data_IF_724123634252
#
_entry.id   IF_724123634252
#
_cell.length_a   1.000
_cell.length_b   1.000
_cell.length_c   1.000
_cell.angle_alpha   90.00
_cell.angle_beta   90.00
_cell.angle_gamma   90.00
#
_symmetry.space_group_name_H-M   'P 1'
#
loop_
_entity.id
_entity.type
_entity.pdbx_description
1 polymer ?
#
# COMPACT_ATOMS: atom_id res chain seq x y z
N UNK A 1 6.47 31.84 -23.23
CA UNK A 1 6.42 30.63 -23.95
C UNK A 1 4.80 30.32 -23.61
N UNK A 2 4.19 29.35 -24.43
CA UNK A 2 2.80 28.80 -24.06
C UNK A 2 2.81 27.72 -23.15
N UNK A 3 2.11 28.03 -22.09
CA UNK A 3 2.12 27.35 -20.57
C UNK A 3 0.94 25.77 -21.46
N UNK A 4 1.70 24.34 -21.41
CA UNK A 4 0.93 23.61 -21.49
C UNK A 4 0.45 22.68 -20.64
N UNK A 5 -1.15 21.97 -21.08
CA UNK A 5 -1.46 20.98 -20.29
C UNK A 5 -1.15 19.80 -19.24
N UNK A 6 -1.44 19.47 -18.49
CA UNK A 6 -0.82 18.53 -17.91
C UNK A 6 -1.19 16.87 -18.53
N UNK A 7 -0.47 16.18 -18.45
CA UNK A 7 -1.01 14.47 -18.96
C UNK A 7 -1.56 13.94 -18.10
N UNK A 8 -2.01 12.93 -18.64
CA UNK A 8 -2.71 12.16 -18.37
C UNK A 8 -1.17 10.83 -17.38
N UNK A 9 -0.65 11.08 -17.81
CA UNK A 9 0.30 9.66 -17.33
C UNK A 9 2.05 10.31 -18.50
N UNK A 10 2.88 10.78 -17.42
CA UNK A 10 4.06 10.79 -17.72
C UNK A 10 4.90 9.63 -17.81
N UNK A 11 6.05 9.60 -18.28
CA UNK A 11 7.41 8.74 -18.81
C UNK A 11 8.56 9.17 -18.24
N UNK A 12 9.57 8.72 -17.77
CA UNK A 12 11.08 9.48 -17.88
C UNK A 12 11.73 10.03 -18.76
N UNK A 13 11.52 9.58 -20.10
CA UNK A 13 11.38 10.82 -21.38
C UNK A 13 10.61 12.18 -21.32
N UNK A 14 9.90 12.14 -20.81
CA UNK A 14 9.28 13.62 -19.84
C UNK A 14 9.97 14.31 -19.07
N UNK A 15 10.55 13.26 -17.91
CA UNK A 15 11.19 14.27 -17.01
C UNK A 15 12.44 14.35 -17.53
N UNK A 16 12.72 13.81 -18.48
CA UNK A 16 14.12 14.17 -19.25
C UNK A 16 14.21 15.46 -19.69
N UNK A 17 12.54 15.33 -20.37
CA UNK A 17 12.37 17.22 -21.45
C UNK A 17 11.60 17.90 -20.65
N UNK A 18 12.36 17.94 -19.41
CA UNK A 18 10.92 18.78 -18.28
C UNK A 18 10.30 20.20 -18.75
N UNK A 19 9.17 20.26 -19.27
CA UNK A 19 8.84 21.38 -19.44
C UNK A 19 7.60 21.89 -18.42
N UNK A 20 7.67 23.52 -19.02
CA UNK A 20 6.70 24.60 -17.77
C UNK A 20 5.49 24.15 -17.64
N UNK A 21 4.58 23.74 -16.69
CA UNK A 21 3.19 23.50 -16.68
C UNK A 21 2.61 23.94 -15.77
N UNK A 22 1.85 24.82 -16.06
CA UNK A 22 1.02 25.97 -14.99
C UNK A 22 -0.35 25.32 -14.45
N UNK A 23 -0.97 25.07 -13.39
CA UNK A 23 0.14 25.12 -12.19
C UNK A 23 1.38 24.07 -12.01
N UNK A 24 2.45 24.14 -11.37
CA UNK A 24 3.71 22.93 -11.67
C UNK A 24 3.15 21.98 -11.49
N UNK A 25 3.37 20.70 -11.90
CA UNK A 25 3.80 19.43 -11.52
C UNK A 25 4.91 19.26 -10.54
N UNK A 26 4.73 18.86 -9.39
CA UNK A 26 5.89 18.73 -8.20
C UNK A 26 5.33 17.77 -7.65
N UNK A 27 4.61 17.01 -7.49
CA UNK A 27 3.83 15.64 -6.56
C UNK A 27 3.95 14.50 -7.71
N UNK A 28 4.23 13.38 -7.52
CA UNK A 28 2.90 12.30 -8.27
C UNK A 28 3.28 11.24 -7.64
N UNK A 29 2.84 9.84 -8.78
CA UNK A 29 3.25 8.48 -8.36
C UNK A 29 4.21 7.89 -9.52
N UNK A 30 4.90 6.97 -9.14
CA UNK A 30 5.58 6.55 -10.13
C UNK A 30 4.90 5.05 -9.90
N UNK A 31 4.82 4.05 -10.85
CA UNK A 31 4.68 2.42 -10.86
C UNK A 31 4.67 2.18 -12.19
N UNK A 32 4.68 1.23 -12.68
CA UNK A 32 4.41 0.44 -13.73
C UNK A 32 3.78 -1.20 -13.53
N UNK A 33 2.43 -1.22 -14.01
CA UNK A 33 1.67 -0.16 -14.77
C UNK A 33 1.23 1.77 -13.59
N UNK A 34 1.03 2.41 -14.17
CA UNK A 34 0.54 3.03 -13.38
C UNK A 34 -0.90 4.05 -13.31
N UNK A 35 -1.76 3.75 -14.75
CA UNK A 35 -3.26 4.67 -15.10
C UNK A 35 -3.77 4.22 -14.42
N UNK A 36 -4.23 2.90 -13.56
CA UNK A 36 -5.43 2.94 -12.65
C UNK A 36 -5.17 3.57 -11.46
N UNK A 37 -4.39 4.68 -11.39
CA UNK A 37 -4.28 4.77 -9.85
C UNK A 37 -4.91 5.78 -9.58
N UNK A 38 -5.55 5.97 -8.60
CA UNK A 38 -6.39 7.09 -8.04
C UNK A 38 -6.47 8.15 -7.34
N UNK A 39 -4.24 7.82 -7.12
CA UNK A 39 -4.09 8.99 -6.55
C UNK A 39 -3.88 10.17 -7.31
N UNK A 40 -3.88 10.57 -7.97
CA UNK A 40 -3.99 12.12 -8.26
C UNK A 40 -5.14 12.81 -8.04
N UNK A 41 -6.56 11.74 -8.00
CA UNK A 41 -7.96 12.43 -7.81
C UNK A 41 -7.69 12.85 -6.51
N UNK A 42 -7.25 11.96 -5.13
CA UNK A 42 -7.51 12.41 -4.03
C UNK A 42 -6.82 13.57 -3.81
N UNK A 43 -5.26 13.51 -4.30
CA UNK A 43 -3.94 14.32 -3.95
C UNK A 43 -4.71 15.79 -4.81
N UNK A 44 -5.17 16.20 -5.96
CA UNK A 44 -5.54 16.83 -6.62
C UNK A 44 -6.16 17.62 -5.68
N UNK A 45 -7.31 17.22 -5.33
CA UNK A 45 -8.52 17.13 -4.47
C UNK A 45 -7.87 18.51 -3.08
N UNK A 46 -7.19 17.85 -2.75
CA UNK A 46 -6.42 18.39 -1.33
C UNK A 46 -5.61 19.81 -1.83
N UNK A 47 -4.77 19.42 -2.52
CA UNK A 47 -3.95 20.42 -3.40
C UNK A 47 -5.20 21.96 -3.38
N UNK A 48 -5.62 21.33 -4.16
CA UNK A 48 -7.19 22.85 -4.35
C UNK A 48 -7.64 23.19 -3.40
N UNK A 49 -8.15 22.10 -2.19
CA UNK A 49 -9.06 22.59 -0.89
C UNK A 49 -7.92 23.32 0.07
N UNK A 50 -6.32 22.94 -0.19
CA UNK A 50 -5.21 24.15 0.61
C UNK A 50 -4.62 24.99 -0.06
N UNK A 51 -5.51 25.23 -1.37
CA UNK A 51 -5.08 26.46 -2.22
C UNK A 51 -3.20 26.65 -2.32
N UNK A 52 -2.68 25.13 -2.71
CA UNK A 52 -1.43 24.99 -2.78
C UNK A 52 -1.52 24.74 -4.06
N UNK A 53 -0.47 25.87 -4.69
CA UNK A 53 -0.39 26.08 -6.78
C UNK A 53 0.45 24.86 -7.42
N UNK A 54 -0.17 23.67 -6.97
CA UNK A 54 0.68 22.31 -7.42
C UNK A 54 -0.19 21.50 -8.53
N UNK A 55 0.49 20.65 -8.89
CA UNK A 55 -0.22 19.28 -9.57
C UNK A 55 0.44 18.13 -9.13
N UNK A 56 -0.38 16.91 -8.74
CA UNK A 56 -0.58 15.74 -8.85
C UNK A 56 0.07 15.13 -9.96
N UNK A 57 0.41 13.93 -10.40
CA UNK A 57 0.87 13.32 -11.70
C UNK A 57 0.79 11.85 -12.04
N UNK A 58 0.47 11.01 -12.58
CA UNK A 58 0.74 9.65 -12.29
C UNK A 58 2.50 9.78 -13.79
N UNK A 59 3.34 8.95 -13.31
CA UNK A 59 4.51 8.58 -14.03
C UNK A 59 4.67 7.44 -14.39
N UNK A 60 4.77 6.61 -15.35
CA UNK A 60 5.40 5.31 -15.64
C UNK A 60 6.89 5.53 -16.02
N UNK A 61 7.25 4.44 -15.01
CA UNK A 61 8.67 4.46 -14.57
C UNK A 61 8.70 2.91 -14.80
N UNK A 62 9.38 2.21 -15.59
CA UNK A 62 9.36 1.01 -15.62
C UNK A 62 11.03 0.78 -14.18
N UNK A 63 11.03 -0.47 -13.26
CA UNK A 63 12.38 -0.96 -12.49
C UNK A 63 14.02 -0.63 -12.72
N UNK A 64 14.22 -0.39 -13.81
CA UNK A 64 15.48 -0.30 -14.32
C UNK A 64 15.92 1.16 -14.47
N UNK A 65 14.61 2.04 -14.69
CA UNK A 65 14.24 3.36 -14.78
C UNK A 65 14.49 4.48 -13.46
N UNK A 66 13.48 3.53 -12.71
CA UNK A 66 13.40 4.53 -10.96
C UNK A 66 14.60 5.11 -10.44
N UNK A 67 16.08 4.78 -10.35
CA UNK A 67 16.80 5.39 -10.09
C UNK A 67 17.50 6.68 -11.03
N UNK A 68 17.31 6.60 -12.60
CA UNK A 68 17.11 7.63 -13.20
C UNK A 68 15.84 8.68 -12.98
N UNK A 69 14.56 8.38 -12.99
CA UNK A 69 13.63 9.02 -12.62
C UNK A 69 13.88 9.67 -11.24
N UNK A 70 13.99 9.22 -9.90
CA UNK A 70 14.35 9.37 -8.64
C UNK A 70 15.11 10.90 -8.54
N UNK A 71 16.70 10.59 -9.21
CA UNK A 71 17.78 11.79 -9.21
C UNK A 71 16.83 13.31 -10.29
N UNK A 72 16.71 12.85 -11.24
CA UNK A 72 15.36 14.00 -12.33
C UNK A 72 14.76 14.72 -11.51
N UNK A 73 13.69 14.26 -10.43
CA UNK A 73 12.94 15.21 -9.82
C UNK A 73 13.70 15.72 -8.52
N UNK A 74 14.59 15.23 -8.27
CA UNK A 74 15.72 15.97 -7.27
C UNK A 74 15.89 16.93 -7.67
N UNK A 75 16.35 17.16 -9.24
CA UNK A 75 16.88 18.61 -9.48
C UNK A 75 15.50 19.30 -10.64
N UNK A 76 14.64 18.68 -10.78
CA UNK A 76 13.31 19.49 -11.08
C UNK A 76 12.66 20.23 -10.08
N UNK A 77 13.05 20.29 -9.18
CA UNK A 77 12.13 21.04 -7.76
C UNK A 77 10.79 20.00 -7.23
N UNK A 78 10.93 19.01 -7.67
CA UNK A 78 9.55 18.27 -6.88
C UNK A 78 9.43 18.43 -5.57
N UNK A 79 8.72 17.80 -5.06
CA UNK A 79 8.26 18.03 -3.47
C UNK A 79 8.48 16.53 -3.12
N UNK A 80 8.10 15.90 -3.89
CA UNK A 80 7.78 14.36 -3.51
C UNK A 80 7.28 13.38 -4.49
N UNK A 81 7.61 12.13 -4.14
CA UNK A 81 6.21 10.99 -5.09
C UNK A 81 6.19 10.16 -4.22
N UNK A 82 4.98 9.73 -4.79
CA UNK A 82 4.16 8.26 -4.04
C UNK A 82 5.45 7.06 -4.93
N UNK A 83 5.33 5.95 -4.28
CA UNK A 83 5.96 4.97 -5.04
C UNK A 83 4.91 3.76 -5.07
N UNK A 84 4.54 3.28 -6.02
CA UNK A 84 4.02 1.80 -6.19
C UNK A 84 4.21 0.46 -6.51
N UNK A 85 3.66 -0.76 -6.63
CA UNK A 85 4.29 -1.79 -7.05
C UNK A 85 5.00 -1.27 -8.89
N UNK A 86 6.48 -1.71 -9.21
CA UNK A 86 6.72 -2.69 -8.50
C UNK A 86 7.93 -2.01 -7.36
N UNK A 87 7.62 -0.44 -7.31
CA UNK A 87 9.63 0.42 -6.96
C UNK A 87 9.36 0.09 -5.30
N UNK A 88 8.49 -0.68 -4.49
CA UNK A 88 9.04 -0.03 -3.20
C UNK A 88 9.99 -0.75 -2.71
N UNK A 89 9.93 -1.52 -2.75
CA UNK A 89 11.43 -2.62 -2.35
C UNK A 89 12.81 -1.81 -2.20
N UNK A 90 12.79 -1.61 -3.97
CA UNK A 90 13.97 -1.17 -4.70
C UNK A 90 14.63 0.10 -4.00
N UNK A 91 13.26 0.60 -3.58
CA UNK A 91 13.43 2.50 -3.88
C UNK A 91 13.52 3.12 -2.36
N UNK A 92 13.81 1.79 -0.95
CA UNK A 92 14.59 1.87 0.26
C UNK A 92 16.09 1.93 0.28
N UNK A 93 16.56 1.20 -0.67
CA UNK A 93 18.01 1.14 -1.26
C UNK A 93 18.57 2.73 -1.49
N UNK A 94 17.64 3.02 -1.79
CA UNK A 94 17.81 4.28 -3.04
C UNK A 94 17.88 5.68 -2.84
N UNK A 95 17.44 5.98 -1.45
CA UNK A 95 16.92 6.39 -0.32
C UNK A 95 18.48 7.28 0.40
N UNK A 96 18.44 8.51 0.33
CA UNK A 96 19.54 9.32 1.19
C UNK A 96 19.45 9.06 2.76
N UNK A 97 18.08 9.29 3.09
CA UNK A 97 17.15 8.86 4.61
C UNK A 97 16.40 8.03 4.59
N UNK A 98 16.47 7.26 5.74
CA UNK A 98 14.83 6.75 5.65
C UNK A 98 14.17 6.68 7.08
N UNK A 99 13.09 6.62 7.52
CA UNK A 99 12.21 6.22 8.71
C UNK A 99 12.59 5.25 9.61
N UNK A 100 12.09 4.80 10.58
CA UNK A 100 12.50 3.56 11.28
C UNK A 100 11.31 2.86 10.38
N UNK A 101 10.35 2.81 9.87
CA UNK A 101 9.18 1.98 9.69
C UNK A 101 10.30 1.45 8.26
N UNK A 102 10.57 2.47 7.32
CA UNK A 102 10.97 1.68 6.02
C UNK A 102 12.49 1.08 6.94
N UNK A 103 12.92 1.30 7.24
CA UNK A 103 14.41 0.49 7.78
C UNK A 103 14.07 -1.09 8.68
N UNK A 104 12.75 -0.96 8.92
CA UNK A 104 12.18 -2.36 9.34
C UNK A 104 11.05 -2.84 8.13
N UNK A 105 10.42 -2.46 7.28
CA UNK A 105 9.84 -3.00 6.31
C UNK A 105 10.78 -3.39 4.78
N UNK A 106 11.43 -2.66 4.86
CA UNK A 106 12.24 -2.53 3.32
C UNK A 106 11.68 -1.93 2.43
N UNK A 107 10.29 -0.98 2.94
CA UNK A 107 9.61 -0.86 1.71
C UNK A 107 9.30 0.19 1.60
N UNK A 108 9.69 1.75 1.00
CA UNK A 108 9.07 2.91 1.12
C UNK A 108 7.71 2.97 -0.17
N UNK A 109 7.01 3.77 0.30
CA UNK A 109 5.69 4.26 -0.77
C UNK A 109 5.76 5.56 -0.89
N UNK A 110 6.47 6.28 0.14
CA UNK A 110 6.50 7.70 -0.14
C UNK A 110 8.01 8.61 0.22
N UNK A 111 7.95 8.96 -0.86
CA UNK A 111 9.37 10.22 -1.24
C UNK A 111 8.91 11.43 -0.48
N UNK A 112 9.77 12.23 0.32
CA UNK A 112 9.83 13.79 0.52
C UNK A 112 11.17 13.70 0.04
N UNK A 113 10.95 15.03 -0.82
CA UNK A 113 12.06 16.07 -1.78
C UNK A 113 12.39 16.82 -0.35
N UNK A 114 13.61 17.26 0.62
CA UNK A 114 14.19 18.02 1.20
C UNK A 114 15.86 18.29 0.44
N UNK A 115 15.94 19.36 0.62
CA UNK A 115 17.54 20.76 0.65
C UNK A 115 18.01 19.35 -0.50
N UNK A 116 17.59 18.95 -1.53
CA UNK A 116 17.46 17.93 -2.48
C UNK A 116 18.08 16.57 -2.55
N UNK A 117 17.99 16.15 -1.15
CA UNK A 117 17.52 15.07 -0.43
C UNK A 117 16.30 14.25 -0.51
N UNK A 118 16.41 12.99 -0.53
CA UNK A 118 15.52 11.49 -1.15
C UNK A 118 15.18 11.41 0.86
N UNK A 119 14.25 12.01 1.60
CA UNK A 119 13.33 11.13 2.22
C UNK A 119 12.43 9.93 2.07
N UNK A 120 12.88 8.93 2.39
CA UNK A 120 11.50 7.41 2.02
C UNK A 120 10.88 7.60 3.52
N UNK A 121 9.35 7.06 3.32
CA UNK A 121 8.71 6.93 4.37
C UNK A 121 7.63 5.62 3.59
N UNK A 122 7.00 4.95 4.65
CA UNK A 122 5.94 4.47 4.46
C UNK A 122 4.82 4.41 5.61
N UNK A 123 3.81 5.18 4.62
CA UNK A 123 2.42 5.19 5.23
C UNK A 123 1.24 4.14 4.56
N UNK A 124 1.62 3.21 3.66
CA UNK A 124 0.62 2.14 3.66
C UNK A 124 0.10 1.40 4.80
N UNK A 125 0.64 1.15 5.94
CA UNK A 125 1.11 0.18 7.29
C UNK A 125 -0.33 0.75 7.95
N UNK A 126 -0.45 2.10 8.40
CA UNK A 126 -0.57 3.18 9.07
C UNK A 126 -2.20 3.28 8.65
N UNK A 127 -2.13 3.36 7.21
CA UNK A 127 -3.07 3.81 6.29
C UNK A 127 -4.04 2.51 6.59
N UNK A 128 -3.32 1.33 6.12
CA UNK A 128 -4.08 -0.09 6.16
C UNK A 128 -4.76 -0.12 7.96
N UNK A 129 -3.65 0.28 9.05
CA UNK A 129 -4.79 -0.06 10.34
C UNK A 129 -6.40 0.80 10.58
N UNK A 130 -5.99 2.48 9.86
CA UNK A 130 -7.29 3.10 10.05
C UNK A 130 -8.33 2.53 8.98
N UNK A 131 -7.86 2.19 7.35
CA UNK A 131 -9.18 1.33 6.88
C UNK A 131 -9.84 0.43 7.39
N UNK A 132 -9.30 -0.81 8.29
CA UNK A 132 -9.71 -1.75 9.16
C UNK A 132 -10.77 -1.05 10.19
N UNK A 133 -10.39 0.13 10.52
CA UNK A 133 -10.85 0.42 11.50
C UNK A 133 -12.38 1.16 11.45
N UNK A 134 -11.83 1.46 10.41
CA UNK A 134 -13.05 2.30 9.28
C UNK A 134 -14.33 0.81 8.61
N UNK A 135 -13.95 0.27 8.34
CA UNK A 135 -14.07 -1.01 7.46
C UNK A 135 -14.95 -2.15 8.39
N UNK A 136 -14.63 -2.06 9.36
CA UNK A 136 -14.80 -3.16 10.00
C UNK A 136 -15.13 -2.94 11.63
N UNK A 137 -14.74 -1.31 11.96
CA UNK A 137 -15.03 -1.23 13.62
C UNK A 137 -13.82 -1.70 14.40
N UNK A 138 -13.16 -2.24 14.08
CA UNK A 138 -12.44 -3.14 14.99
C UNK A 138 -10.70 -2.92 15.07
N UNK A 139 -10.03 -3.15 15.67
CA UNK A 139 -8.50 -3.08 15.76
C UNK A 139 -8.16 -4.07 15.75
N UNK A 140 -6.48 -3.88 15.15
CA UNK A 140 -6.01 -4.91 14.47
C UNK A 140 -5.43 -5.69 15.68
N UNK A 141 -5.17 -4.93 16.75
CA UNK A 141 -5.16 -5.74 17.91
C UNK A 141 -5.53 -7.00 18.32
N UNK A 142 -6.77 -6.48 17.90
CA UNK A 142 -7.76 -7.87 18.45
C UNK A 142 -8.04 -8.62 17.37
N UNK A 143 -7.33 -8.86 16.60
CA UNK A 143 -7.53 -9.87 15.11
C UNK A 143 -6.33 -10.77 15.18
N UNK A 144 -7.19 -11.84 14.29
CA UNK A 144 -5.93 -13.18 13.79
C UNK A 144 -5.80 -12.62 12.38
N UNK A 145 -4.82 -12.34 11.94
CA UNK A 145 -4.73 -11.64 10.65
C UNK A 145 -3.94 -12.69 9.57
N UNK A 146 -4.63 -12.79 8.57
CA UNK A 146 -3.56 -13.61 7.15
C UNK A 146 -3.36 -12.84 6.07
N UNK A 147 -1.98 -12.63 5.73
CA UNK A 147 -2.12 -11.90 4.54
C UNK A 147 -1.64 -12.32 3.78
N UNK A 148 -1.98 -12.76 2.84
CA UNK A 148 -1.50 -13.23 1.17
C UNK A 148 -0.71 -12.29 0.55
N UNK A 149 0.43 -12.63 0.16
CA UNK A 149 1.96 -12.07 -0.42
C UNK A 149 2.46 -11.70 0.77
N UNK A 150 4.03 -11.27 0.14
CA UNK A 150 5.04 -10.73 0.66
C UNK A 150 5.90 -9.56 0.26
N UNK A 151 4.95 -8.97 -0.46
CA UNK A 151 5.46 -7.74 -1.09
C UNK A 151 5.65 -6.52 -0.76
N UNK A 152 5.91 -5.41 -1.22
CA UNK A 152 5.96 -3.98 -0.25
C UNK A 152 4.69 -3.73 0.52
N UNK A 153 3.78 -4.15 -0.40
CA UNK A 153 2.51 -3.49 0.59
C UNK A 153 2.40 -4.83 1.68
N UNK A 154 2.29 -5.78 1.46
CA UNK A 154 2.37 -7.37 2.41
C UNK A 154 3.34 -7.08 3.69
N UNK A 155 4.21 -6.47 3.10
CA UNK A 155 5.13 -6.09 4.39
C UNK A 155 5.05 -5.19 5.20
N UNK A 156 4.37 -3.78 4.84
CA UNK A 156 3.71 -2.66 5.32
C UNK A 156 2.58 -3.16 6.22
N UNK A 157 1.75 -3.85 5.81
CA UNK A 157 0.81 -4.47 6.48
C UNK A 157 1.24 -5.60 7.56
N UNK A 158 2.06 -6.29 7.01
CA UNK A 158 2.44 -7.08 8.36
C UNK A 158 2.86 -6.60 9.87
N UNK A 159 4.17 -5.40 9.24
CA UNK A 159 4.52 -4.91 9.99
C UNK A 159 3.71 -4.01 11.12
N UNK A 160 2.64 -3.76 10.85
CA UNK A 160 1.38 -2.78 11.32
C UNK A 160 0.86 -3.75 12.31
N UNK A 161 0.46 -4.81 11.66
CA UNK A 161 0.13 -5.53 12.44
C UNK A 161 0.77 -6.54 13.76
N UNK A 162 2.06 -6.98 13.57
CA UNK A 162 2.64 -6.79 14.88
C UNK A 162 3.15 -5.47 15.33
N UNK A 163 3.55 -4.60 14.95
CA UNK A 163 3.45 -2.89 16.30
C UNK A 163 1.96 -2.91 16.90
N UNK A 164 0.56 -3.07 16.43
CA UNK A 164 -0.36 -3.05 16.96
C UNK A 164 -0.50 -4.36 17.92
N UNK A 165 0.38 -5.39 17.99
CA UNK A 165 0.11 -6.37 18.71
C UNK A 165 -0.58 -7.36 18.46
N UNK A 166 -1.05 -7.45 17.34
CA UNK A 166 -2.37 -8.53 17.11
C UNK A 166 -2.31 -9.57 17.44
N UNK A 167 -3.62 -10.33 17.68
CA UNK A 167 -3.12 -11.58 18.60
C UNK A 167 -2.53 -13.02 17.52
N UNK A 168 -2.66 -13.30 16.33
CA UNK A 168 -2.18 -13.93 15.42
C UNK A 168 -1.89 -13.44 13.92
N UNK A 169 -0.20 -13.66 13.75
CA UNK A 169 -0.29 -13.54 12.22
C UNK A 169 0.38 -14.74 11.40
N UNK A 170 -0.39 -14.72 10.02
CA UNK A 170 0.38 -16.12 9.12
C UNK A 170 -0.03 -15.00 7.76
N UNK A 171 1.33 -15.49 7.06
CA UNK A 171 1.86 -15.11 5.85
C UNK A 171 1.57 -16.09 5.32
N UNK A 172 0.78 -16.02 4.13
CA UNK A 172 1.32 -17.10 2.96
C UNK A 172 1.96 -16.41 1.77
N UNK A 173 2.37 -16.90 0.79
CA UNK A 173 2.85 -16.56 -0.24
C UNK A 173 3.49 -17.59 -1.48
N UNK A 174 3.40 -17.34 -2.68
CA UNK A 174 4.06 -18.49 -3.89
C UNK A 174 4.98 -18.93 -3.65
N UNK A 175 6.38 -18.23 -3.17
CA UNK A 175 7.32 -18.56 -2.79
C UNK A 175 7.60 -18.59 -1.66
N UNK A 176 7.46 -19.90 -0.61
CA UNK A 176 7.08 -20.62 0.69
C UNK A 176 8.41 -19.16 1.63
N UNK A 177 9.98 -19.51 1.00
CA UNK A 177 10.56 -19.04 1.93
C UNK A 177 10.90 -16.86 1.70
N UNK A 178 9.77 -16.46 0.85
CA UNK A 178 9.74 -14.97 1.01
C UNK A 178 8.74 -14.99 2.18
N UNK A 179 7.93 -15.97 2.64
CA UNK A 179 7.10 -15.83 3.63
C UNK A 179 7.79 -15.82 5.18
N UNK A 180 8.55 -17.17 4.99
CA UNK A 180 9.42 -17.19 6.12
C UNK A 180 10.70 -16.04 6.25
N UNK A 181 11.04 -15.82 5.56
CA UNK A 181 12.09 -14.63 5.80
C UNK A 181 11.64 -13.16 6.21
N UNK A 182 10.19 -12.79 5.81
CA UNK A 182 9.29 -11.78 6.23
C UNK A 182 8.68 -12.66 8.22
N UNK A 183 8.52 -13.89 8.18
CA UNK A 183 7.97 -14.35 9.29
C UNK A 183 9.06 -13.92 10.41
N UNK A 184 10.30 -14.58 10.09
CA UNK A 184 11.67 -14.00 10.74
C UNK A 184 12.02 -12.86 11.20
N UNK A 185 11.87 -11.71 10.21
CA UNK A 185 11.76 -10.62 10.51
C UNK A 185 10.95 -9.92 11.64
N UNK A 186 9.96 -10.66 12.11
CA UNK A 186 8.71 -9.73 12.77
C UNK A 186 9.15 -10.69 14.11
N UNK A 187 9.32 -12.05 14.18
CA UNK A 187 9.63 -13.17 15.24
C UNK A 187 9.44 -12.10 16.36
N UNK A 188 10.67 -10.74 16.70
CA UNK A 188 11.44 -10.46 17.82
C UNK A 188 9.27 -9.66 18.89
N UNK A 189 8.22 -9.15 17.63
CA UNK A 189 7.08 -8.85 18.12
C UNK A 189 6.36 -9.60 18.63
N UNK A 190 6.43 -11.18 18.56
CA UNK A 190 5.61 -12.02 19.01
C UNK A 190 6.24 -12.94 19.70
N UNK A 191 7.62 -12.38 20.64
CA UNK A 191 8.33 -12.96 21.61
C UNK A 191 8.02 -13.10 22.63
N UNK A 192 6.86 -12.35 23.46
CA UNK A 192 6.39 -11.73 24.30
C UNK A 192 5.28 -13.33 25.34
N UNK A 193 5.43 -12.91 26.29
CA UNK A 193 4.64 -13.71 27.46
C UNK A 193 2.79 -13.40 27.50
N UNK A 194 2.69 -14.53 26.68
CA UNK A 194 1.06 -14.66 26.11
C UNK A 194 0.39 -15.93 26.51
N UNK A 195 -0.71 -16.64 26.60
CA UNK A 195 -0.73 -17.81 26.88
C UNK A 195 -1.02 -18.29 25.91
N UNK A 196 0.06 -19.42 25.72
CA UNK A 196 0.18 -20.39 24.67
C UNK A 196 -1.52 -20.91 23.87
N UNK A 197 -1.97 -20.90 23.13
CA UNK A 197 -2.72 -21.16 22.51
C UNK A 197 -2.87 -22.80 21.04
N UNK A 198 -3.61 -23.70 20.88
CA UNK A 198 -3.24 -24.38 19.89
C UNK A 198 -2.33 -24.30 18.71
N UNK A 199 -2.10 -23.12 18.57
CA UNK A 199 -1.66 -22.36 17.12
C UNK A 199 -0.75 -21.66 17.37
N UNK A 200 0.42 -21.62 16.31
CA UNK A 200 1.34 -20.38 16.50
C UNK A 200 1.23 -18.74 16.57
N UNK A 201 1.48 -17.81 17.17
CA UNK A 201 1.37 -16.46 16.81
C UNK A 201 1.13 -15.95 15.85
N UNK A 202 2.65 -16.28 15.16
CA UNK A 202 3.46 -15.95 13.74
C UNK A 202 3.53 -17.09 13.34
N UNK A 203 3.24 -17.36 12.05
CA UNK A 203 3.33 -18.06 11.02
C UNK A 203 3.74 -17.87 9.54
N UNK A 204 4.82 -18.50 8.66
CA UNK A 204 4.68 -18.46 7.40
C UNK A 204 4.08 -19.68 7.01
N UNK A 205 2.92 -19.76 5.62
CA UNK A 205 2.31 -20.73 5.31
C UNK A 205 2.98 -20.77 3.17
N UNK A 206 3.08 -22.06 2.75
CA UNK A 206 3.06 -22.11 1.26
C UNK A 206 0.87 -21.57 1.11
N UNK A 207 1.00 -20.95 0.08
CA UNK A 207 0.53 -20.15 -0.85
C UNK A 207 -0.30 -21.65 -1.24
N UNK A 208 -0.67 -22.65 -0.48
CA UNK A 208 -1.87 -24.04 -1.02
C UNK A 208 -2.89 -24.17 -0.30
N UNK A 209 -3.70 -24.31 -1.25
CA UNK A 209 -5.51 -24.57 -0.33
C UNK A 209 -5.37 -25.14 1.10
N UNK A 210 -4.76 -26.39 0.59
CA UNK A 210 -4.31 -27.26 1.90
C UNK A 210 -3.93 -26.53 3.33
N UNK A 211 -2.98 -25.41 2.63
CA UNK A 211 -2.24 -24.92 4.44
C UNK A 211 -3.34 -23.84 4.25
N UNK A 212 -3.74 -23.01 3.72
CA UNK A 212 -4.96 -22.01 4.44
C UNK A 212 -5.73 -22.67 4.73
N UNK A 213 -6.67 -23.77 4.93
CA UNK A 213 -7.73 -24.12 4.81
C UNK A 213 -7.58 -24.64 6.03
N UNK A 214 -6.32 -24.99 6.87
CA UNK A 214 -6.38 -25.21 8.67
C UNK A 214 -6.30 -24.03 8.83
N UNK A 215 -6.16 -22.68 8.38
CA UNK A 215 -6.04 -21.81 9.14
C UNK A 215 -7.45 -20.84 9.31
N UNK A 216 -8.38 -21.21 8.59
CA UNK A 216 -9.40 -20.58 8.28
C UNK A 216 -10.39 -20.21 9.79
N UNK A 217 -10.30 -21.73 10.79
CA UNK A 217 -10.91 -21.54 12.03
C UNK A 217 -10.96 -20.65 12.87
N UNK A 218 -9.61 -19.72 12.66
CA UNK A 218 -8.23 -19.30 13.47
C UNK A 218 -7.78 -17.72 12.77
N UNK A 219 -8.72 -17.34 12.35
CA UNK A 219 -8.86 -16.52 11.41
C UNK A 219 -9.79 -15.59 11.52
N UNK A 220 -9.92 -14.29 11.81
CA UNK A 220 -10.53 -13.35 11.58
C UNK A 220 -10.57 -12.31 10.37
N UNK A 221 -9.48 -11.76 10.15
CA UNK A 221 -9.11 -11.14 8.68
C UNK A 221 -8.13 -11.79 8.07
N UNK A 222 -8.78 -11.91 6.52
CA UNK A 222 -7.94 -12.16 5.02
C UNK A 222 -7.64 -10.64 4.34
N UNK A 223 -6.36 -10.90 4.35
CA UNK A 223 -5.91 -9.77 3.54
C UNK A 223 -5.24 -9.94 2.17
N UNK A 224 -5.73 -9.25 1.18
CA UNK A 224 -5.32 -9.98 -0.13
C UNK A 224 -3.79 -8.40 -0.46
N UNK A 225 -3.09 -9.65 -0.23
CA UNK A 225 -1.98 -8.23 -0.76
C UNK A 225 -0.74 -7.97 -1.81
N UNK A 226 -1.85 -8.87 -2.81
CA UNK A 226 -0.92 -9.04 -3.71
C UNK A 226 -1.91 -8.85 -4.97
N UNK A 227 -1.05 -8.49 -6.31
CA UNK A 227 -1.55 -7.62 -7.37
C UNK A 227 -3.07 -8.96 -8.00
N UNK A 228 -3.26 -9.52 -7.21
CA UNK A 228 -4.20 -10.50 -7.84
C UNK A 228 -5.39 -9.58 -7.45
N UNK A 229 -6.53 -9.70 -8.50
CA UNK A 229 -8.03 -9.13 -8.69
C UNK A 229 -7.88 -7.52 -9.49
N UNK A 230 -6.47 -7.18 -10.23
CA UNK A 230 -6.27 -5.88 -10.45
C UNK A 230 -6.37 -6.08 -11.89
N UNK A 231 -6.51 -6.88 -12.67
CA UNK A 231 -6.92 -7.24 -14.16
C UNK A 231 -8.23 -7.91 -14.16
N UNK A 232 -8.98 -7.20 -14.66
CA UNK A 232 -10.37 -7.88 -15.33
C UNK A 232 -10.77 -9.53 -15.25
N UNK A 233 -9.43 -10.53 -15.47
CA UNK A 233 -9.74 -11.91 -15.86
C UNK A 233 -9.04 -12.37 -14.68
N UNK A 234 -8.55 -11.82 -13.57
CA UNK A 234 -7.54 -12.13 -12.54
C UNK A 234 -8.53 -13.06 -11.56
N UNK A 235 -8.32 -14.30 -11.20
CA UNK A 235 -8.55 -15.02 -10.21
C UNK A 235 -9.15 -14.53 -8.97
N UNK A 236 -9.31 -15.08 -7.70
CA UNK A 236 -9.91 -14.85 -6.63
C UNK A 236 -8.22 -15.37 -5.77
N UNK A 237 -7.67 -14.79 -4.72
CA UNK A 237 -6.46 -15.29 -4.18
C UNK A 237 -6.63 -16.22 -3.55
N UNK A 238 -8.01 -17.11 -3.33
CA UNK A 238 -8.52 -18.18 -2.69
C UNK A 238 -9.56 -18.42 -3.42
N UNK A 239 -9.43 -20.32 -2.82
CA UNK A 239 -10.55 -20.30 -3.68
C UNK A 239 -11.79 -19.95 -2.64
N UNK A 240 -13.44 -19.99 -3.51
CA UNK A 240 -14.69 -19.30 -2.72
C UNK A 240 -14.79 -19.98 -1.85
N UNK A 241 -14.93 -21.54 -1.63
CA UNK A 241 -15.08 -22.80 -0.52
C UNK A 241 -14.21 -22.52 1.20
N UNK A 242 -13.20 -21.82 0.51
CA UNK A 242 -12.86 -21.65 1.83
C UNK A 242 -13.09 -20.33 2.68
N UNK A 243 -13.90 -19.80 2.10
CA UNK A 243 -14.58 -18.45 2.72
C UNK A 243 -15.55 -18.56 3.62
N UNK A 244 -16.02 -18.13 4.79
CA UNK A 244 -16.90 -18.45 5.93
C UNK A 244 -17.23 -17.20 6.35
N UNK A 245 -18.65 -17.40 6.83
CA UNK A 245 -19.80 -15.69 7.27
C UNK A 245 -18.75 -15.42 8.21
N UNK A 246 -18.15 -16.04 9.30
CA UNK A 246 -16.89 -15.38 10.02
C UNK A 246 -16.37 -14.29 9.74
N UNK A 247 -15.98 -14.69 8.56
CA UNK A 247 -14.55 -13.63 8.40
C UNK A 247 -14.54 -12.45 7.51
N UNK A 248 -13.76 -11.34 7.67
CA UNK A 248 -14.02 -10.25 7.40
C UNK A 248 -12.55 -10.30 5.72
N UNK A 249 -12.71 -9.84 5.17
CA UNK A 249 -12.30 -10.08 4.39
C UNK A 249 -11.60 -8.52 3.18
N UNK A 250 -10.59 -8.23 3.50
CA UNK A 250 -9.61 -6.91 2.57
C UNK A 250 -9.43 -7.48 1.93
N UNK A 251 -9.12 -6.81 0.18
CA UNK A 251 -8.49 -6.44 -0.61
C UNK A 251 -7.56 -5.08 -0.87
N UNK A 252 -6.16 -5.06 -0.83
CA UNK A 252 -5.80 -3.70 -1.20
C UNK A 252 -5.85 -3.67 -2.54
N UNK A 253 -6.10 -4.22 -3.32
CA UNK A 253 -6.61 -3.90 -4.67
C UNK A 253 -7.97 -3.11 -4.76
N UNK A 254 -8.20 -1.92 -5.46
CA UNK A 254 -9.35 -1.21 -5.48
C UNK A 254 -9.86 -0.75 -7.07
N UNK A 255 -10.76 -0.83 -7.72
CA UNK A 255 -11.13 -0.72 -8.87
C UNK A 255 -12.73 -0.58 -9.14
N UNK A 256 -13.00 -0.48 -10.09
CA UNK A 256 -14.68 -0.30 -10.73
C UNK A 256 -14.95 -1.44 -10.57
N UNK A 257 -16.13 -1.35 -9.19
CA UNK A 257 -16.71 -2.80 -8.99
C UNK A 257 -16.33 -3.47 -8.08
N UNK A 258 -16.51 -5.03 -7.84
CA UNK A 258 -16.32 -5.45 -6.65
C UNK A 258 -14.78 -6.42 -7.26
N UNK A 259 -13.89 -6.65 -6.87
CA UNK A 259 -12.58 -7.67 -7.47
C UNK A 259 -13.23 -9.01 -6.66
N UNK A 260 -12.60 -10.05 -7.61
CA UNK A 260 -13.41 -11.80 -7.56
C UNK A 260 -13.20 -12.01 -5.96
N UNK A 261 -12.42 -11.92 -5.17
CA UNK A 261 -12.27 -12.18 -3.97
C UNK A 261 -13.49 -11.54 -2.51
N UNK A 262 -13.81 -10.13 -3.09
CA UNK A 262 -14.51 -9.23 -2.55
C UNK A 262 -15.84 -9.45 -2.31
N UNK A 263 -16.33 -10.43 -4.05
CA UNK A 263 -17.77 -10.64 -4.31
C UNK A 263 -17.93 -12.12 -3.42
N UNK A 264 -16.56 -12.65 -4.06
CA UNK A 264 -16.65 -14.33 -3.14
C UNK A 264 -17.14 -14.08 -1.66
N UNK A 265 -16.62 -13.35 -1.13
CA UNK A 265 -16.30 -12.91 0.22
C UNK A 265 -18.04 -12.51 0.70
N UNK A 266 -18.80 -11.89 0.14
CA UNK A 266 -20.18 -11.30 0.32
C UNK A 266 -21.06 -12.51 -0.37
N UNK A 267 -20.40 -13.43 -1.12
CA UNK A 267 -21.67 -14.16 -1.10
C UNK A 267 -21.23 -15.86 -0.03
N UNK A 268 -20.07 -15.74 0.05
CA UNK A 268 -19.96 -16.73 1.56
C UNK A 268 -20.60 -16.02 2.90
N UNK A 269 -21.36 -15.02 2.49
CA UNK A 269 -21.35 -14.02 3.88
C UNK A 269 -20.26 -13.51 4.84
N UNK A 270 -19.39 -13.45 4.31
CA UNK A 270 -18.64 -12.60 5.25
C UNK A 270 -18.74 -11.23 5.27
N UNK A 271 -17.61 -10.15 5.54
CA UNK A 271 -18.00 -9.35 5.84
C UNK A 271 -16.57 -8.57 4.38
N UNK A 272 -17.03 -7.89 3.83
CA UNK A 272 -15.92 -7.32 3.12
C UNK A 272 -15.31 -6.23 2.39
N UNK A 273 -14.17 -5.56 2.48
CA UNK A 273 -13.81 -4.33 1.55
C UNK A 273 -12.88 -4.10 0.93
N UNK A 274 -12.53 -3.38 -0.09
CA UNK A 274 -11.31 -2.62 -0.82
C UNK A 274 -10.42 -1.90 -0.50
N UNK A 275 -9.20 -2.08 -1.44
CA UNK A 275 -8.49 -0.76 -1.14
C UNK A 275 -8.47 0.34 -1.06
N UNK A 276 -9.94 0.88 -1.38
CA UNK A 276 -9.98 2.58 -1.42
C UNK A 276 -9.58 3.02 0.21
N UNK A 277 -10.05 2.63 1.10
CA UNK A 277 -10.11 3.26 2.65
C UNK A 277 -8.56 3.12 2.88
N UNK A 278 -8.25 2.08 2.16
CA UNK A 278 -6.06 2.28 2.52
C UNK A 278 -5.38 3.16 1.85
N UNK A 279 -5.76 3.30 -0.10
CA UNK A 279 -5.58 4.41 -0.73
C UNK A 279 -5.70 5.87 0.06
N UNK A 280 -7.03 6.20 0.74
CA UNK A 280 -7.47 7.52 1.59
C UNK A 280 -6.32 7.76 2.25
N UNK A 281 -6.13 6.74 3.52
CA UNK A 281 -5.57 7.52 4.79
C UNK A 281 -3.84 7.08 4.30
N UNK A 282 -3.12 6.46 3.61
CA UNK A 282 -1.81 6.26 3.11
C UNK A 282 -1.66 7.54 2.38
N UNK A 283 -2.50 7.70 1.26
CA UNK A 283 -2.33 9.78 0.88
C UNK A 283 -2.10 10.52 1.71
N UNK A 284 -3.44 10.81 2.85
CA UNK A 284 -3.62 11.45 3.59
C UNK A 284 -1.91 11.47 3.94
N UNK A 285 -2.06 10.68 4.63
CA UNK A 285 -0.44 10.70 5.63
C UNK A 285 0.83 10.90 4.70
N UNK A 286 0.69 10.50 3.12
CA UNK A 286 2.12 11.19 2.46
C UNK A 286 1.92 12.30 2.14
N UNK A 287 0.33 13.08 2.29
CA UNK A 287 0.66 15.09 1.92
C UNK A 287 0.73 15.52 3.04
N UNK A 288 0.63 14.97 4.42
CA UNK A 288 0.77 15.54 5.97
C UNK A 288 2.09 15.66 6.03
N UNK A 289 3.42 14.48 5.60
CA UNK A 289 4.58 14.04 5.12
C UNK A 289 5.51 15.59 4.60
N UNK A 290 4.43 15.52 3.56
CA UNK A 290 5.09 16.56 2.71
C UNK A 290 4.93 18.40 2.90
N UNK A 291 3.84 18.56 3.40
CA UNK A 291 3.46 19.44 4.15
C UNK A 291 3.10 19.95 5.49
N UNK A 292 3.71 19.02 5.59
CA UNK A 292 3.72 19.68 7.76
C UNK A 292 2.49 20.07 8.07
N UNK A 293 1.34 19.34 7.66
CA UNK A 293 -0.34 20.07 8.12
C UNK A 293 -1.48 18.54 7.78
N UNK A 294 -2.06 18.95 8.54
CA UNK A 294 -3.55 17.90 8.00
C UNK A 294 -3.93 17.75 7.09
N UNK A 295 -4.03 16.59 6.75
CA UNK A 295 -4.98 16.61 5.09
C UNK A 295 -6.18 16.78 4.67
N UNK A 296 -6.85 17.15 4.46
CA UNK A 296 -8.20 17.54 3.98
C UNK A 296 -9.00 15.92 3.85
N UNK A 297 -9.45 15.33 5.01
CA UNK A 297 -9.30 14.12 4.37
C UNK A 297 -10.71 13.97 3.72
N UNK A 298 -12.07 14.99 3.97
CA UNK A 298 -12.70 14.47 3.32
C UNK A 298 -13.08 14.83 1.93
N UNK A 299 -12.11 16.09 1.34
CA UNK A 299 -11.84 16.63 -0.02
C UNK A 299 -11.57 15.37 -0.79
N UNK A 300 -10.21 14.57 0.27
CA UNK A 300 -9.79 13.98 -0.35
C UNK A 300 -10.88 12.44 -1.00
N UNK A 301 -11.76 11.90 0.16
CA UNK A 301 -12.47 10.88 0.25
C UNK A 301 -13.55 11.33 -1.32
N UNK A 302 -14.17 12.82 -0.90
CA UNK A 302 -15.02 13.21 -2.16
C UNK A 302 -14.76 12.58 -3.63
N UNK A 303 -13.51 12.87 -3.79
CA UNK A 303 -12.88 12.55 -5.36
C UNK A 303 -12.74 11.28 -5.51
N UNK A 304 -12.79 10.35 -4.46
CA UNK A 304 -12.13 8.94 -5.07
C UNK A 304 -13.41 8.35 -5.33
#
# INVERSE_FOLDING_TARGET
>A
MKKKRAKEVYTLADLRKWEIIDPPVRLGVFGDPVAHSLSPQMQNAALKTCKIDMQYARFQISPDELQSALDLIRELNFVGVNLTTPHKIAASKLMDEIDDNVRRIGATNTVKIDNAKLHGYNTDGKGFARAVRQEFAVDLRDLKVMILGAGGAARAVALQCAREDCERLVIANRTFATAQKLAEELREYFAGPRVLGPVPRLQAIPWEEAAIRFQIAHLDLIVNATPLGLNRSDPSPIPARLLAPHLMIYDTVYREGRTPFVSAAIEAGARAANGLAMLLYQGALAFEIWFEREAPIEAMREAL
#
